data_IF_774275119686
#
_entry.id   IF_774275119686
#
_cell.length_a   1.000
_cell.length_b   1.000
_cell.length_c   1.000
_cell.angle_alpha   90.00
_cell.angle_beta   90.00
_cell.angle_gamma   90.00
#
_symmetry.space_group_name_H-M   'P 1'
#
loop_
_entity.id
_entity.type
_entity.pdbx_description
1 polymer ?
#
# COMPACT_ATOMS: atom_id res chain seq x y z
N UNK A 1 -0.12 -7.81 14.84
CA UNK A 1 -1.15 -6.79 14.17
C UNK A 1 -1.06 -6.51 12.69
N UNK A 2 -2.40 -6.43 11.58
CA UNK A 2 -1.95 -5.84 10.45
C UNK A 2 -2.43 -4.69 10.13
N UNK A 3 -1.36 -3.83 9.30
CA UNK A 3 -1.66 -2.46 9.02
C UNK A 3 -1.52 -1.91 7.81
N UNK A 4 -2.96 -1.81 7.51
CA UNK A 4 -2.64 -1.35 5.70
C UNK A 4 -2.49 -0.21 5.91
N UNK A 5 -1.79 -0.38 4.82
CA UNK A 5 -1.12 1.59 4.33
C UNK A 5 -1.44 2.00 2.87
N UNK A 6 -1.49 3.48 2.96
CA UNK A 6 -1.83 4.25 1.24
C UNK A 6 -0.81 5.15 1.28
N UNK A 7 -0.26 5.71 0.59
CA UNK A 7 0.68 7.08 0.39
C UNK A 7 -0.18 8.16 0.12
N UNK A 8 -0.43 9.25 0.29
CA UNK A 8 -1.22 10.56 -0.13
C UNK A 8 0.02 11.88 -0.38
N UNK A 9 0.34 12.47 -1.08
CA UNK A 9 1.47 13.19 -1.33
C UNK A 9 1.26 14.30 -2.60
N UNK A 10 1.52 15.49 -2.21
CA UNK A 10 0.86 16.85 -3.26
C UNK A 10 -0.42 16.71 -3.24
N UNK A 11 -0.96 17.00 -4.97
CA UNK A 11 -2.36 17.68 -5.00
C UNK A 11 -2.81 16.53 -6.18
N UNK A 12 -2.13 15.65 -6.80
CA UNK A 12 -2.62 14.60 -7.31
C UNK A 12 -3.92 13.96 -7.55
N UNK A 13 -4.15 13.17 -5.63
CA UNK A 13 -5.71 12.99 -5.21
C UNK A 13 -5.65 13.70 -4.19
N UNK A 14 -7.52 14.19 -4.22
CA UNK A 14 -7.80 14.57 -2.91
C UNK A 14 -7.62 13.58 -1.45
N UNK A 15 -8.08 14.03 -0.26
CA UNK A 15 -7.68 13.07 0.83
C UNK A 15 -9.12 12.45 0.43
N UNK A 16 -9.93 13.05 0.04
CA UNK A 16 -11.28 12.00 0.00
C UNK A 16 -10.92 10.51 -0.52
N UNK A 17 -9.92 10.37 -1.13
CA UNK A 17 -9.23 9.32 -2.36
C UNK A 17 -9.02 8.14 -0.94
N UNK A 18 -8.51 9.35 0.29
CA UNK A 18 -7.85 8.34 1.38
C UNK A 18 -8.93 7.75 2.50
N UNK A 19 -10.27 8.58 2.50
CA UNK A 19 -11.35 8.16 3.11
C UNK A 19 -12.11 7.06 2.37
N UNK A 20 -12.11 7.03 0.84
CA UNK A 20 -12.71 6.12 0.02
C UNK A 20 -12.07 4.26 -0.18
N UNK A 21 -11.07 4.72 0.33
CA UNK A 21 -9.81 3.60 0.56
C UNK A 21 -10.17 3.19 1.55
N UNK A 22 -10.06 3.82 2.64
CA UNK A 22 -10.26 2.84 4.04
C UNK A 22 -11.61 2.44 4.46
N UNK A 23 -12.18 3.03 4.13
CA UNK A 23 -13.70 2.69 4.02
C UNK A 23 -14.46 1.28 3.04
N UNK A 24 -13.39 0.88 1.96
CA UNK A 24 -13.57 -0.23 1.17
C UNK A 24 -12.72 -1.13 1.73
N UNK A 25 -11.70 -0.78 2.70
CA UNK A 25 -11.06 -1.99 3.18
C UNK A 25 -11.87 -2.72 4.12
N UNK A 26 -12.39 -1.70 4.45
CA UNK A 26 -13.08 -2.08 5.92
C UNK A 26 -14.45 -2.78 5.78
N UNK A 27 -15.04 -2.57 4.11
CA UNK A 27 -15.93 -3.46 3.89
C UNK A 27 -15.79 -4.90 3.11
N UNK A 28 -14.36 -4.76 3.03
CA UNK A 28 -13.93 -5.90 2.56
C UNK A 28 -12.87 -7.07 2.92
N UNK A 29 -12.99 -7.18 4.36
CA UNK A 29 -12.09 -7.68 5.49
C UNK A 29 -12.86 -7.83 6.87
N UNK A 30 -12.74 -9.31 7.01
CA UNK A 30 -13.11 -9.80 8.11
C UNK A 30 -11.83 -9.40 9.20
N UNK A 31 -10.68 -9.20 8.87
CA UNK A 31 -9.49 -9.19 9.67
C UNK A 31 -8.95 -7.68 10.38
N UNK A 32 -9.05 -8.00 12.00
CA UNK A 32 -8.50 -6.83 12.68
C UNK A 32 -7.69 -5.85 12.32
N UNK A 33 -7.08 -4.78 11.76
CA UNK A 33 -6.45 -4.16 11.41
C UNK A 33 -6.47 -2.82 11.48
N UNK A 34 -5.14 -2.20 11.24
CA UNK A 34 -5.05 -0.94 11.52
C UNK A 34 -5.00 -0.23 10.39
N UNK A 35 -5.44 0.93 10.15
CA UNK A 35 -5.18 1.90 8.34
C UNK A 35 -4.52 3.30 8.80
N UNK A 36 -3.38 3.34 7.72
CA UNK A 36 -2.35 4.54 8.07
C UNK A 36 -2.54 5.17 6.63
N UNK A 37 -2.33 6.23 6.77
CA UNK A 37 -1.88 6.67 5.61
C UNK A 37 -0.37 7.54 6.02
N UNK A 38 0.33 7.26 4.55
CA UNK A 38 1.48 8.16 5.02
C UNK A 38 1.36 9.75 3.97
N UNK A 39 1.50 10.59 4.53
CA UNK A 39 1.50 11.76 3.55
C UNK A 39 1.97 13.18 4.19
N UNK A 40 2.20 14.12 3.47
CA UNK A 40 2.84 14.87 3.48
C UNK A 40 1.97 15.92 4.47
N UNK A 41 1.10 15.84 4.73
CA UNK A 41 -0.03 16.21 5.54
C UNK A 41 -1.11 15.50 6.37
N UNK A 42 -1.15 15.88 8.06
CA UNK A 42 -2.13 15.01 8.61
C UNK A 42 -3.38 14.92 7.76
N UNK A 43 -4.34 14.09 8.43
CA UNK A 43 -5.55 13.69 7.10
C UNK A 43 -6.56 13.53 8.74
N UNK A 44 -7.87 14.54 8.55
CA UNK A 44 -8.78 14.01 9.52
C UNK A 44 -9.44 12.87 9.59
N UNK A 45 -9.60 11.88 10.71
CA UNK A 45 -10.33 11.03 10.78
C UNK A 45 -9.30 9.83 10.18
N UNK A 46 -7.91 9.82 10.02
CA UNK A 46 -6.99 8.56 9.78
C UNK A 46 -5.88 9.14 10.66
N UNK A 47 -5.09 7.70 10.77
CA UNK A 47 -4.01 7.32 11.09
C UNK A 47 -3.09 7.77 10.19
N UNK A 48 -2.40 9.30 10.64
CA UNK A 48 -1.27 9.50 9.85
C UNK A 48 -0.09 9.46 9.82
N UNK A 49 0.41 8.96 9.17
CA UNK A 49 2.26 9.39 9.35
C UNK A 49 2.80 10.33 8.61
N UNK A 50 3.32 11.23 9.12
CA UNK A 50 3.94 12.49 8.11
C UNK A 50 5.48 11.83 7.53
N UNK A 51 5.30 12.00 6.36
CA UNK A 51 6.35 11.89 5.45
C UNK A 51 7.79 12.35 5.37
N UNK A 52 8.95 12.36 5.56
CA UNK A 52 10.15 12.98 6.04
C UNK A 52 10.53 13.28 4.56
N UNK A 53 10.98 15.20 4.34
CA UNK A 53 11.20 15.54 3.53
C UNK A 53 12.42 14.52 2.79
N UNK A 54 12.32 15.52 1.44
CA UNK A 54 13.57 14.89 0.01
C UNK A 54 12.69 14.06 -0.90
N UNK A 55 11.69 13.40 -0.86
CA UNK A 55 11.26 12.72 -2.27
C UNK A 55 9.93 13.38 -2.52
N UNK A 56 9.38 13.05 -3.70
CA UNK A 56 8.59 13.57 -4.08
C UNK A 56 7.79 12.63 -5.42
N UNK A 57 6.36 12.81 -5.40
CA UNK A 57 5.53 11.90 -5.81
C UNK A 57 5.72 9.93 -5.50
N UNK A 58 5.87 9.28 -6.25
CA UNK A 58 5.60 7.82 -6.12
C UNK A 58 6.77 7.82 -4.96
N UNK A 59 7.47 8.12 -5.32
CA UNK A 59 9.42 7.58 -4.73
C UNK A 59 8.89 8.18 -3.30
N UNK A 60 7.53 8.51 -2.69
CA UNK A 60 7.56 8.36 -1.24
C UNK A 60 6.99 7.08 -0.64
N UNK A 61 6.83 5.68 -1.98
CA UNK A 61 6.93 5.05 -0.76
C UNK A 61 7.98 3.65 0.13
N UNK A 62 8.84 4.46 -0.27
CA UNK A 62 9.85 4.03 -0.07
C UNK A 62 10.24 4.18 1.40
N UNK A 63 9.74 5.20 2.00
CA UNK A 63 9.31 5.35 3.34
C UNK A 63 8.29 4.08 4.07
N UNK A 64 7.72 3.60 3.56
CA UNK A 64 7.07 2.42 3.90
C UNK A 64 8.03 1.43 4.70
N UNK A 65 9.40 1.56 3.97
CA UNK A 65 10.20 0.22 4.57
C UNK A 65 11.17 0.46 5.31
N UNK A 66 10.98 1.81 6.35
CA UNK A 66 11.61 2.07 6.99
C UNK A 66 11.70 2.03 8.52
N UNK A 67 11.08 0.86 8.89
CA UNK A 67 11.29 0.14 9.83
C UNK A 67 9.98 0.95 10.71
N UNK A 68 9.61 1.96 10.77
CA UNK A 68 8.39 2.59 11.90
C UNK A 68 7.59 1.88 12.12
N UNK A 69 7.09 1.28 10.64
CA UNK A 69 5.62 0.56 11.30
C UNK A 69 6.04 -1.62 11.06
N UNK A 70 5.36 -1.98 11.67
CA UNK A 70 5.76 -3.37 12.68
C UNK A 70 5.14 -4.12 12.19
N UNK A 71 5.25 -5.46 12.16
CA UNK A 71 3.76 -6.73 11.81
C UNK A 71 3.98 -6.84 10.50
N UNK A 72 2.49 -6.90 10.13
CA UNK A 72 2.21 -7.36 8.76
C UNK A 72 1.57 -6.46 8.29
N UNK A 73 2.53 -5.76 6.74
CA UNK A 73 1.83 -4.30 5.94
C UNK A 73 1.29 -5.19 4.95
N UNK A 74 -0.26 -4.37 4.50
CA UNK A 74 -0.75 -4.15 3.30
C UNK A 74 -0.56 -3.09 2.26
N UNK A 75 0.32 -2.76 1.52
CA UNK A 75 -0.27 -1.42 0.85
C UNK A 75 -0.92 -1.33 -0.34
N UNK A 76 -1.55 -0.32 -0.49
CA UNK A 76 -2.53 -0.45 -1.63
C UNK A 76 -2.81 1.11 -2.16
N UNK A 77 -2.13 0.94 -3.24
CA UNK A 77 -2.16 2.93 -4.09
C UNK A 77 -3.83 2.97 -3.77
N UNK A 78 -3.95 4.66 -3.84
CA UNK A 78 -4.91 5.43 -3.68
C UNK A 78 -6.20 5.28 -4.83
N UNK A 79 -5.92 5.20 -6.06
CA UNK A 79 -6.64 4.87 -6.95
C UNK A 79 -7.38 3.42 -7.19
N UNK A 80 -6.72 2.24 -6.50
CA UNK A 80 -7.20 1.07 -5.78
C UNK A 80 -8.42 0.50 -5.97
N UNK A 81 -8.90 0.11 -6.48
CA UNK A 81 -10.75 -0.60 -6.15
C UNK A 81 -11.05 -2.10 -6.09
N UNK A 82 -11.39 -2.27 -5.00
CA UNK A 82 -12.03 -3.26 -4.02
C UNK A 82 -12.94 -3.74 -4.43
N UNK A 83 -12.72 -5.40 -5.40
CA UNK A 83 -14.22 -5.63 -5.53
C UNK A 83 -14.60 -6.99 -5.12
N UNK A 84 -13.61 -7.43 -3.78
CA UNK A 84 -13.66 -8.79 -3.40
C UNK A 84 -13.04 -8.46 -1.87
N UNK A 85 -13.38 -9.59 -1.53
CA UNK A 85 -12.90 -10.15 0.47
C UNK A 85 -11.26 -9.65 -0.09
N UNK A 86 -10.70 -9.25 0.93
CA UNK A 86 -8.86 -8.78 1.30
C UNK A 86 -8.47 -9.80 1.94
N UNK A 87 -9.03 -10.85 2.42
CA UNK A 87 -8.78 -11.72 3.55
C UNK A 87 -7.04 -12.38 3.42
N UNK A 88 -7.18 -12.76 1.69
CA UNK A 88 -6.26 -13.50 1.54
C UNK A 88 -5.01 -13.04 1.55
N UNK A 89 -4.63 -11.40 1.10
CA UNK A 89 -4.26 -10.83 1.03
C UNK A 89 -3.77 -10.07 2.37
N UNK A 90 -4.30 -9.99 3.55
CA UNK A 90 -4.46 -9.46 5.46
C UNK A 90 -3.71 -10.58 5.82
N UNK A 91 -3.73 -12.58 5.19
CA UNK A 91 -3.56 -13.73 5.87
C UNK A 91 -1.88 -13.65 4.89
N UNK A 92 -1.42 -13.03 4.03
CA UNK A 92 0.16 -13.27 3.77
C UNK A 92 0.71 -13.41 4.44
N UNK A 93 1.57 -14.88 4.66
CA UNK A 93 2.22 -14.72 5.45
C UNK A 93 4.36 -14.90 5.62
N UNK A 94 3.92 -14.85 3.65
CA UNK A 94 5.89 -14.06 3.29
C UNK A 94 6.38 -13.36 3.24
N UNK A 95 7.50 -13.36 3.19
CA UNK A 95 8.61 -12.36 3.38
C UNK A 95 8.23 -10.74 2.56
N UNK A 96 8.00 -11.09 1.26
CA UNK A 96 7.70 -10.01 0.64
C UNK A 96 6.63 -10.56 -0.46
N UNK A 97 5.61 -9.89 -0.99
CA UNK A 97 4.75 -9.71 -2.13
C UNK A 97 4.18 -8.34 -3.14
N UNK A 98 4.39 -8.97 -3.88
CA UNK A 98 3.73 -7.67 -4.93
C UNK A 98 2.90 -8.23 -6.34
N UNK A 99 1.91 -7.68 -7.14
CA UNK A 99 1.05 -8.07 -8.36
C UNK A 99 2.17 -7.61 -9.51
N UNK A 100 2.26 -8.88 -10.36
CA UNK A 100 2.52 -8.79 -11.85
C UNK A 100 2.05 -7.71 -12.52
N UNK A 101 2.69 -7.05 -13.34
CA UNK A 101 2.10 -6.25 -14.08
C UNK A 101 1.76 -6.58 -15.19
N UNK A 102 0.55 -7.13 -15.29
CA UNK A 102 -0.15 -7.64 -16.79
C UNK A 102 -0.31 -6.75 -17.49
N UNK A 103 -0.45 -5.26 -17.67
CA UNK A 103 -0.05 -4.65 -18.26
C UNK A 103 1.32 -4.42 -19.45
N UNK A 104 2.41 -5.17 -18.75
CA UNK A 104 3.59 -5.07 -19.73
C UNK A 104 3.27 -6.48 -20.22
N UNK A 105 2.98 -7.45 -19.55
CA UNK A 105 3.47 -8.85 -19.26
C UNK A 105 2.37 -8.98 -21.13
N UNK A 106 1.25 -8.35 -20.96
CA UNK A 106 0.55 -8.62 -22.38
C UNK A 106 1.10 -7.52 -23.64
N UNK A 107 1.66 -6.69 -23.67
CA UNK A 107 2.49 -5.74 -24.72
C UNK A 107 3.54 -7.03 -25.06
N UNK A 108 3.73 -7.14 -26.89
CA UNK A 108 4.43 -7.98 -27.20
C UNK A 108 6.13 -8.13 -26.67
N UNK A 109 6.11 -7.74 -25.14
CA UNK A 109 7.42 -7.79 -24.88
C UNK A 109 7.81 -9.14 -23.65
N UNK A 110 7.93 -10.31 -24.26
CA UNK A 110 7.92 -11.41 -23.21
C UNK A 110 9.18 -11.78 -22.39
N UNK A 111 9.98 -10.41 -22.78
CA UNK A 111 11.21 -10.23 -22.18
C UNK A 111 10.61 -9.82 -20.05
N UNK A 112 9.73 -8.76 -20.86
CA UNK A 112 9.10 -8.42 -19.56
C UNK A 112 8.00 -8.74 -18.16
N UNK A 113 7.95 -10.25 -18.81
CA UNK A 113 7.47 -11.43 -17.92
C UNK A 113 7.98 -10.96 -16.37
N UNK A 114 7.23 -10.86 -15.42
CA UNK A 114 7.50 -10.87 -13.92
C UNK A 114 7.87 -9.60 -13.89
N UNK A 115 7.60 -8.49 -14.70
CA UNK A 115 8.04 -7.19 -13.61
C UNK A 115 6.88 -7.30 -12.69
N UNK A 116 7.22 -6.44 -11.72
CA UNK A 116 6.09 -6.55 -10.44
C UNK A 116 5.49 -4.95 -10.71
N UNK A 117 4.58 -4.89 -10.33
CA UNK A 117 3.90 -3.43 -9.80
C UNK A 117 4.03 -3.27 -8.56
N UNK A 118 3.99 -2.01 -8.09
CA UNK A 118 3.84 -1.40 -6.94
C UNK A 118 2.64 -0.76 -6.26
N UNK A 119 1.72 -1.33 -7.11
CA UNK A 119 0.18 -0.79 -6.64
C UNK A 119 -0.55 -1.49 -5.44
N UNK A 120 0.05 -2.86 -4.83
CA UNK A 120 -0.42 -3.96 -4.37
C UNK A 120 0.71 -4.73 -3.49
N UNK A 121 0.82 -4.37 -2.38
CA UNK A 121 2.32 -5.08 -1.92
C UNK A 121 2.05 -5.88 -0.44
N UNK A 122 2.20 -7.20 0.17
CA UNK A 122 2.01 -7.27 1.37
C UNK A 122 4.03 -7.87 1.83
N UNK A 123 3.90 -7.29 3.27
CA UNK A 123 5.16 -8.13 3.56
C UNK A 123 5.18 -8.02 5.16
N UNK A 124 6.36 -8.61 5.58
CA UNK A 124 6.28 -8.18 7.30
C UNK A 124 7.35 -7.08 7.68
N UNK A 125 7.10 -6.05 8.47
CA UNK A 125 7.70 -5.02 8.46
C UNK A 125 8.42 -5.31 10.09
N UNK A 126 9.68 -4.85 9.95
CA UNK A 126 10.56 -5.30 10.41
C UNK A 126 11.73 -6.42 10.29
N UNK A 127 11.33 -6.85 8.97
CA UNK A 127 11.36 -8.27 8.79
C UNK A 127 12.78 -8.12 7.28
N UNK A 128 12.89 -7.00 7.08
CA UNK A 128 13.87 -6.79 6.14
C UNK A 128 15.15 -6.40 6.32
N UNK A 129 15.79 -7.21 7.24
CA UNK A 129 17.76 -7.43 7.39
C UNK A 129 18.12 -7.73 5.69
N UNK A 130 17.99 -6.55 5.08
CA UNK A 130 18.73 -6.93 3.83
C UNK A 130 20.46 -7.39 4.02
#
# INVERSE_FOLDING_TARGET
>A
MITVCCVLWGDKFSEEYVHKLKSAVERNTTRTHKFVCLSDRKIEGVETKILKPGMSGWWNKIQLFDGEISGRIVYLDLDTIITSSLDWLMDYSGNFMAIEDLGVANAHQQHLKGVMQSGVMAWRGAAMDW
#
